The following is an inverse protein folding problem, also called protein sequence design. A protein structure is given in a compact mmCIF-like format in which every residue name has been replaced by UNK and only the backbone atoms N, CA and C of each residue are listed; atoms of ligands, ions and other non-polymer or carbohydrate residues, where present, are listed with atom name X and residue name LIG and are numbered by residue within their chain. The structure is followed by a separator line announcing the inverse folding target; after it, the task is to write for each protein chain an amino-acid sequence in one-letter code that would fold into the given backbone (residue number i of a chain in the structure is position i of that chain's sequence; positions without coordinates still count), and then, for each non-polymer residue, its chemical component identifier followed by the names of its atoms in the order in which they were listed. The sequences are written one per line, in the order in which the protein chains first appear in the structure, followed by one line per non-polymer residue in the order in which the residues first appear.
data_IF_614130650584
#
_entry.id   IF_614130650584
#
_cell.length_a   1.000
_cell.length_b   1.000
_cell.length_c   1.000
_cell.angle_alpha   90.00
_cell.angle_beta   90.00
_cell.angle_gamma   90.00
#
_symmetry.space_group_name_H-M   'P 1'
#
loop_
_entity.id
_entity.type
_entity.pdbx_description
1 polymer ?
#
# COMPACT_ATOMS: atom_id res chain seq x y z
N UNK A 1 14.07 1.21 -3.49
CA UNK A 1 12.59 1.71 -3.49
C UNK A 1 11.60 1.71 -2.50
N UNK A 2 10.86 1.84 -2.32
CA UNK A 2 9.76 2.10 -1.18
C UNK A 2 8.28 1.93 -1.41
N UNK A 3 7.47 1.24 -0.97
CA UNK A 3 5.81 1.68 -0.86
C UNK A 3 4.81 1.47 0.28
N UNK A 4 3.92 2.12 0.17
CA UNK A 4 3.16 2.71 1.00
C UNK A 4 1.55 1.79 0.61
N UNK A 5 1.89 0.97 1.85
CA UNK A 5 0.46 -0.08 2.11
C UNK A 5 -0.89 0.72 2.57
N UNK A 6 -1.95 0.71 2.10
CA UNK A 6 -3.33 1.08 2.91
C UNK A 6 -3.91 0.04 2.90
N UNK A 7 -4.62 -0.20 4.13
CA UNK A 7 -5.47 -1.19 3.89
C UNK A 7 -5.33 -2.71 4.35
N UNK A 8 -5.60 -3.91 4.58
CA UNK A 8 -5.39 -4.97 5.26
C UNK A 8 -5.41 -5.25 6.27
N UNK A 9 -4.84 -6.74 6.84
CA UNK A 9 -5.58 -7.00 8.40
C UNK A 9 -3.67 -6.36 9.44
N UNK A 10 -4.58 -6.04 10.80
CA UNK A 10 -2.65 -5.66 11.54
C UNK A 10 -2.02 -7.33 11.68
N UNK A 11 -2.64 -8.61 12.08
CA UNK A 11 -1.93 -10.02 12.34
C UNK A 11 -1.26 -10.22 10.73
N UNK A 12 -1.51 -9.10 9.64
CA UNK A 12 -0.61 -9.38 8.05
C UNK A 12 0.08 -8.33 8.15
N UNK A 13 0.43 -7.76 8.97
CA UNK A 13 1.61 -6.34 8.26
C UNK A 13 2.96 -6.48 8.13
N UNK A 14 3.23 -7.30 9.43
CA UNK A 14 4.48 -8.13 9.31
C UNK A 14 5.17 -8.84 8.32
N UNK A 15 3.63 -9.68 7.57
CA UNK A 15 3.86 -10.67 6.73
C UNK A 15 3.89 -10.31 5.21
N UNK A 16 3.61 -8.66 5.05
CA UNK A 16 3.62 -7.91 3.64
C UNK A 16 5.09 -7.13 4.20
N UNK A 17 5.40 -6.48 5.00
CA UNK A 17 6.92 -5.98 5.27
C UNK A 17 7.90 -7.19 5.23
N UNK A 18 7.74 -7.86 5.49
CA UNK A 18 8.80 -9.20 5.24
C UNK A 18 8.77 -9.81 3.94
N UNK A 19 7.55 -9.71 3.25
CA UNK A 19 7.60 -10.41 1.46
C UNK A 19 8.06 -9.20 0.91
N UNK A 20 7.52 -8.15 0.94
CA UNK A 20 8.42 -6.70 0.31
C UNK A 20 9.77 -6.76 0.85
N UNK A 21 10.57 -6.80 1.93
CA UNK A 21 11.66 -6.76 2.09
C UNK A 21 12.39 -8.36 1.00
N UNK A 22 12.02 -8.70 1.37
CA UNK A 22 12.62 -10.23 -0.04
C UNK A 22 12.36 -9.60 -1.20
N UNK A 23 11.83 -8.72 -1.89
CA UNK A 23 12.06 -8.22 -3.45
C UNK A 23 12.70 -7.21 -2.80
N UNK A 24 13.62 -6.06 -1.84
CA UNK A 24 14.46 -4.99 -1.69
C UNK A 24 13.25 -3.80 -1.24
N UNK A 25 12.31 -4.07 -1.37
CA UNK A 25 10.99 -3.01 -0.67
C UNK A 25 11.30 -2.46 0.15
N UNK A 26 11.18 -1.09 0.61
CA UNK A 26 10.69 -0.77 1.99
C UNK A 26 9.49 -0.87 2.52
N UNK A 27 8.97 -1.54 2.86
CA UNK A 27 7.35 -1.30 2.83
C UNK A 27 6.74 -0.90 4.19
N UNK A 28 5.58 0.40 4.42
CA UNK A 28 5.41 0.65 4.98
C UNK A 28 3.96 0.66 5.38
N UNK A 29 2.46 -0.21 6.21
CA UNK A 29 1.73 -0.73 6.30
C UNK A 29 0.31 0.50 7.25
N UNK A 30 -0.01 0.96 6.81
CA UNK A 30 -1.46 1.17 7.50
C UNK A 30 -2.66 0.37 7.24
N UNK A 31 -2.99 -0.27 7.73
CA UNK A 31 -4.16 -1.04 7.96
C UNK A 31 -5.42 -0.32 8.64
N UNK A 32 -5.37 0.73 8.70
CA UNK A 32 -6.58 1.56 9.62
C UNK A 32 -6.78 2.81 8.45
N UNK A 33 -7.30 3.52 8.42
CA UNK A 33 -7.76 4.90 7.60
C UNK A 33 -6.99 5.77 8.97
N UNK A 34 -6.13 6.54 8.03
CA UNK A 34 -5.77 8.00 8.60
C UNK A 34 -5.88 9.27 8.61
N UNK A 35 -5.92 10.25 9.36
CA UNK A 35 -6.45 11.76 8.87
C UNK A 35 -5.03 12.14 8.43
N UNK A 36 -3.96 12.18 8.42
CA UNK A 36 -3.00 12.66 7.58
C UNK A 36 -2.24 11.60 6.67
N UNK A 37 -3.23 11.94 5.51
CA UNK A 37 -3.04 11.05 4.64
C UNK A 37 -1.90 11.65 3.66
N UNK A 38 -1.32 12.52 3.50
CA UNK A 38 -0.44 13.63 3.23
C UNK A 38 1.00 13.28 3.59
N UNK A 39 1.13 12.85 4.98
CA UNK A 39 1.99 12.90 5.29
C UNK A 39 2.31 11.30 5.39
N UNK A 40 1.68 10.02 5.68
CA UNK A 40 1.45 8.81 5.31
C UNK A 40 1.78 8.66 3.94
N UNK A 41 1.23 9.14 2.87
CA UNK A 41 1.64 8.96 1.29
C UNK A 41 3.52 9.58 1.25
N UNK A 42 3.42 10.56 1.54
CA UNK A 42 4.74 10.72 2.13
C UNK A 42 5.28 11.02 0.58
N UNK A 43 6.67 10.72 0.47
CA UNK A 43 7.76 10.34 -0.71
C UNK A 43 8.00 8.92 -1.03
N UNK A 44 7.18 8.10 -1.11
CA UNK A 44 6.79 6.79 -1.56
C UNK A 44 7.31 6.71 -3.04
N UNK A 45 8.03 5.60 -3.19
CA UNK A 45 8.31 5.38 -5.02
C UNK A 45 6.96 4.56 -5.08
N UNK A 46 6.01 4.20 -4.23
CA UNK A 46 4.71 3.64 -4.73
C UNK A 46 3.60 3.41 -3.38
N UNK A 47 2.29 3.42 -4.00
CA UNK A 47 1.56 3.43 -3.07
C UNK A 47 0.47 1.68 -3.43
N UNK A 48 -0.02 0.72 -2.73
CA UNK A 48 -0.82 -0.05 -3.10
C UNK A 48 -1.68 0.02 -1.93
N UNK A 49 -3.06 -0.22 -2.31
CA UNK A 49 -4.44 0.01 -1.68
C UNK A 49 -5.10 -1.53 -2.26
N UNK A 50 -5.16 -1.90 -0.66
CA UNK A 50 -6.09 -3.03 -0.04
C UNK A 50 -7.88 -2.48 -0.29
N UNK A 51 -9.05 -2.76 -1.42
CA UNK A 51 -9.84 -2.43 -1.66
C UNK A 51 -11.09 -3.65 -0.86
N UNK A 52 -10.78 -4.83 -0.36
CA UNK A 52 -11.76 -4.90 0.45
C UNK A 52 -11.60 -4.50 1.65
N UNK A 53 -10.48 -3.88 2.24
CA UNK A 53 -9.75 -4.05 3.93
C UNK A 53 -10.31 -2.17 4.23
N UNK A 54 -10.46 -1.55 2.78
CA UNK A 54 -10.62 -0.15 3.22
C UNK A 54 -11.18 0.61 2.86
N UNK A 55 -11.99 1.55 3.55
CA UNK A 55 -13.24 2.22 2.83
C UNK A 55 -13.08 2.97 1.75
N UNK A 56 -14.46 3.26 0.91
CA UNK A 56 -14.12 4.09 -0.29
C UNK A 56 -13.42 5.33 0.06
N UNK A 57 -13.64 6.27 1.06
CA UNK A 57 -13.42 7.67 1.62
C UNK A 57 -12.18 7.54 1.74
N UNK A 58 -11.52 6.32 2.24
CA UNK A 58 -9.98 6.77 2.42
C UNK A 58 -9.02 6.25 1.32
N UNK A 59 -9.44 5.27 0.41
CA UNK A 59 -8.76 4.98 -0.76
C UNK A 59 -8.97 5.92 -2.03
N UNK A 60 -10.10 6.49 -2.08
CA UNK A 60 -10.34 7.94 -2.85
C UNK A 60 -9.47 8.94 -2.27
N UNK A 61 -9.09 9.19 -0.88
CA UNK A 61 -8.73 10.72 -0.60
C UNK A 61 -7.11 10.20 -1.26
N UNK A 62 -6.35 8.55 -0.51
CA UNK A 62 -5.19 8.16 -1.13
C UNK A 62 -5.23 8.52 -2.40
N UNK A 63 -5.56 7.47 -2.93
CA UNK A 63 -5.40 7.98 -5.14
C UNK A 63 -5.52 9.60 -5.45
N UNK A 64 -6.05 10.37 -4.87
CA UNK A 64 -5.79 11.83 -4.93
C UNK A 64 -4.66 12.22 -4.48
N UNK A 65 -4.27 11.88 -3.41
CA UNK A 65 -2.83 12.76 -2.90
C UNK A 65 -1.75 12.43 -3.96
N UNK A 66 -1.70 10.76 -4.13
CA UNK A 66 -0.59 9.89 -4.91
C UNK A 66 -0.36 10.61 -6.33
N UNK A 67 -1.94 10.72 -6.81
CA UNK A 67 -2.06 11.54 -8.09
C UNK A 67 -1.73 12.81 -8.20
N UNK A 68 -1.89 13.22 -7.05
CA UNK A 68 -0.73 14.84 -6.92
C UNK A 68 0.26 14.99 -6.94
N UNK A 69 0.83 13.88 -6.33
CA UNK A 69 2.44 13.93 -6.29
C UNK A 69 3.19 12.92 -7.51
N UNK A 70 2.18 12.79 -8.39
CA UNK A 70 2.86 11.83 -9.61
C UNK A 70 3.08 10.14 -9.05
N UNK A 71 3.17 9.78 -8.18
CA UNK A 71 3.14 8.59 -7.24
C UNK A 71 2.42 7.56 -7.91
N UNK A 72 2.43 6.20 -8.56
CA UNK A 72 2.04 5.69 -8.75
C UNK A 72 1.15 4.83 -7.75
N UNK A 73 -0.25 4.82 -7.88
CA UNK A 73 -0.76 3.69 -7.58
C UNK A 73 -1.53 2.57 -7.93
N UNK A 74 -1.53 1.55 -7.42
CA UNK A 74 -1.43 -0.45 -7.06
C UNK A 74 -2.96 -0.47 -6.54
N UNK A 75 -4.28 -1.26 -7.14
CA UNK A 75 -4.79 -1.76 -6.22
C UNK A 75 -4.86 -2.56 -6.22
N UNK A 76 -5.35 -3.45 -5.37
CA UNK A 76 -5.32 -5.36 -4.85
C UNK A 76 -6.58 -5.26 -4.24
N UNK A 77 -7.57 -5.92 -4.87
CA UNK A 77 -9.06 -5.87 -4.16
C UNK A 77 -8.48 -6.96 -3.11
N UNK A 78 -7.63 -8.14 -3.04
CA UNK A 78 -7.49 -9.17 -1.83
C UNK A 78 -6.26 -8.81 -0.64
N UNK A 79 -6.48 -9.15 0.40
CA UNK A 79 -5.54 -8.75 1.71
C UNK A 79 -4.86 -10.33 1.55
N UNK A 80 -4.81 -10.79 0.84
CA UNK A 80 -4.57 -12.02 0.86
C UNK A 80 -2.57 -12.17 0.93
N UNK A 81 -1.48 -12.35 1.58
CA UNK A 81 -0.38 -13.08 1.23
C UNK A 81 0.14 -13.36 -0.31
N UNK A 82 -1.05 -13.69 -0.89
CA UNK A 82 -0.74 -14.22 -1.99
C UNK A 82 -0.90 -13.26 -3.11
N UNK A 83 -1.94 -12.73 -3.08
CA UNK A 83 -2.14 -11.45 -3.66
C UNK A 83 -1.47 -10.38 -3.47
N UNK A 84 -1.04 -10.05 -2.48
CA UNK A 84 -0.23 -8.88 -2.63
C UNK A 84 1.49 -9.23 -2.87
N UNK A 85 1.85 -10.81 -2.82
CA UNK A 85 3.25 -11.05 -3.17
C UNK A 85 3.40 -10.94 -4.89
N UNK A 86 2.02 -11.18 -5.67
CA UNK A 86 1.87 -11.07 -7.07
C UNK A 86 2.24 -10.14 -7.71
N UNK A 87 1.03 -8.75 -7.19
CA UNK A 87 0.90 -7.65 -7.02
C UNK A 87 2.74 -6.50 -6.46
N UNK A 88 2.84 -6.62 -5.83
CA UNK A 88 4.45 -6.21 -5.35
C UNK A 88 5.59 -6.60 -6.54
N UNK A 89 5.22 -7.68 -6.99
CA UNK A 89 6.55 -8.56 -7.64
C UNK A 89 6.49 -7.28 -9.14
N UNK A 90 5.17 -7.08 -9.68
CA UNK A 90 4.86 -6.87 -10.80
C UNK A 90 5.43 -4.88 -10.71
N UNK A 91 5.38 -4.31 -9.42
CA UNK A 91 5.88 -3.11 -9.42
C UNK A 91 7.51 -3.37 -8.96
N UNK A 92 7.90 -4.46 -8.80
CA UNK A 92 9.54 -4.06 -8.10
C UNK A 92 10.33 -5.05 -9.39
N UNK A 93 9.42 -5.24 -10.33
CA UNK A 93 10.78 -5.51 -12.01
C UNK A 93 10.76 -4.43 -12.89
#
# INVERSE_FOLDING_TARGET
MSIVIFGGHDRMERIYIDEAKKMGLKAKVYTYGRNDIDKSVGKSDGVLIFTDTISHKIATSVSKEAKKRSIPVIVCHNSSKTSFKKTIQEFAM
#
